data_IF_388878191977
#
_entry.id   IF_388878191977
#
_cell.length_a   1.000
_cell.length_b   1.000
_cell.length_c   1.000
_cell.angle_alpha   90.00
_cell.angle_beta   90.00
_cell.angle_gamma   90.00
#
_symmetry.space_group_name_H-M   'P 1'
#
loop_
_entity.id
_entity.type
_entity.pdbx_description
1 polymer ?
#
# COMPACT_ATOMS: atom_id res chain seq x y z
N UNK A 1 9.17 -15.87 -1.95
CA UNK A 1 8.18 -16.11 -1.39
C UNK A 1 7.09 -15.51 -3.08
N UNK A 2 5.89 -15.68 -3.12
CA UNK A 2 5.34 -14.92 -4.43
C UNK A 2 4.97 -13.70 -4.05
N UNK A 3 5.09 -12.46 -4.81
CA UNK A 3 4.58 -11.36 -4.12
C UNK A 3 2.90 -11.31 -4.38
N UNK A 4 2.72 -10.41 -3.63
CA UNK A 4 0.62 -10.03 -3.09
C UNK A 4 1.27 -9.51 -4.02
N UNK A 5 -0.09 -9.43 -5.22
CA UNK A 5 -0.52 -8.47 -5.98
C UNK A 5 -1.98 -7.81 -5.73
N UNK A 6 -1.63 -6.40 -6.42
CA UNK A 6 -2.50 -5.55 -6.25
C UNK A 6 -3.61 -5.37 -7.02
N UNK A 7 -3.59 -5.86 -7.92
CA UNK A 7 -4.41 -5.78 -9.21
C UNK A 7 -5.51 -7.19 -8.52
N UNK A 8 -5.21 -8.30 -7.41
CA UNK A 8 -5.92 -9.38 -7.60
C UNK A 8 -7.09 -9.16 -6.52
N UNK A 9 -7.19 -8.35 -5.96
CA UNK A 9 -7.65 -7.68 -4.60
C UNK A 9 -8.81 -7.54 -5.41
N UNK A 10 -10.11 -7.34 -4.50
CA UNK A 10 -11.48 -7.65 -4.95
C UNK A 10 -11.91 -5.93 -5.59
N UNK A 11 -12.11 -5.68 -6.78
CA UNK A 11 -12.49 -4.04 -7.49
C UNK A 11 -11.34 -3.40 -7.77
N UNK A 12 -9.72 -3.78 -7.39
CA UNK A 12 -8.37 -2.98 -8.09
C UNK A 12 -8.87 -3.72 -9.99
N UNK A 13 -8.42 -4.50 -10.12
CA UNK A 13 -9.12 -5.09 -11.45
C UNK A 13 -10.23 -4.41 -12.26
N UNK A 14 -11.03 -3.86 -12.14
CA UNK A 14 -12.07 -3.05 -12.21
C UNK A 14 -11.72 -1.58 -12.40
N UNK A 15 -11.30 -1.16 -11.08
CA UNK A 15 -10.41 0.16 -11.44
C UNK A 15 -9.38 0.45 -12.88
N UNK A 16 -8.68 -0.48 -12.57
CA UNK A 16 -7.60 -0.24 -13.86
C UNK A 16 -8.32 -0.58 -15.16
N UNK A 17 -8.99 -1.06 -15.41
CA UNK A 17 -9.66 -1.43 -16.53
C UNK A 17 -10.02 -0.38 -16.70
N UNK A 18 -11.16 0.68 -15.95
CA UNK A 18 -11.84 2.23 -16.14
C UNK A 18 -10.64 3.24 -15.89
N UNK A 19 -9.61 3.08 -15.72
CA UNK A 19 -8.51 3.93 -15.94
C UNK A 19 -7.72 3.50 -17.13
N UNK A 20 -7.60 2.65 -17.73
CA UNK A 20 -7.08 2.09 -19.13
C UNK A 20 -8.41 3.00 -20.14
N UNK A 21 -9.30 2.60 -19.71
CA UNK A 21 -10.83 3.58 -20.49
C UNK A 21 -10.22 5.11 -20.78
N UNK A 22 -10.38 5.54 -19.24
CA UNK A 22 -10.57 7.00 -18.71
C UNK A 22 -9.17 7.62 -18.14
N UNK A 23 -8.06 7.73 -19.09
CA UNK A 23 -6.75 8.35 -18.52
C UNK A 23 -6.60 8.89 -17.24
N UNK A 24 -8.01 10.45 -17.12
CA UNK A 24 -8.37 10.73 -16.51
C UNK A 24 -8.33 10.24 -14.77
N UNK A 25 -9.19 9.10 -15.11
CA UNK A 25 -9.58 8.60 -14.14
C UNK A 25 -8.09 7.97 -12.74
N UNK A 26 -7.02 8.38 -13.50
CA UNK A 26 -6.23 7.73 -12.84
C UNK A 26 -5.22 8.99 -12.10
N UNK A 27 -5.91 10.66 -11.92
CA UNK A 27 -5.00 11.63 -11.90
C UNK A 27 -6.03 12.14 -9.87
N UNK A 28 -5.11 12.14 -9.36
CA UNK A 28 -5.23 12.15 -7.46
C UNK A 28 -7.08 13.10 -7.71
N UNK A 29 -6.95 14.12 -8.85
CA UNK A 29 -8.29 15.05 -8.37
C UNK A 29 -9.69 13.68 -8.96
N UNK A 30 -9.41 12.70 -9.81
CA UNK A 30 -10.47 11.99 -9.78
C UNK A 30 -11.29 11.66 -8.77
N UNK A 31 -10.40 11.12 -7.70
CA UNK A 31 -11.07 10.99 -6.46
C UNK A 31 -12.67 11.78 -6.36
N UNK A 32 -12.44 12.89 -6.39
CA UNK A 32 -13.62 14.42 -6.20
C UNK A 32 -14.61 13.85 -7.07
N UNK A 33 -14.43 13.22 -8.65
CA UNK A 33 -15.56 12.97 -8.97
C UNK A 33 -16.12 11.28 -9.23
N UNK A 34 -15.01 10.45 -8.77
CA UNK A 34 -15.19 8.87 -7.98
C UNK A 34 -14.94 8.83 -7.17
N UNK A 35 -16.11 9.26 -6.50
CA UNK A 35 -15.86 8.69 -4.85
C UNK A 35 -15.76 7.23 -4.64
N UNK A 36 -16.16 6.33 -5.54
CA UNK A 36 -15.65 4.84 -5.51
C UNK A 36 -13.97 4.43 -5.09
N UNK A 37 -13.61 5.16 -5.96
CA UNK A 37 -11.96 4.96 -5.38
C UNK A 37 -11.84 5.60 -3.82
N UNK A 38 -12.08 6.21 -3.25
CA UNK A 38 -11.82 6.45 -1.87
C UNK A 38 -12.54 5.23 -0.92
N UNK A 39 -13.51 4.78 -1.65
CA UNK A 39 -14.66 3.92 -0.60
C UNK A 39 -13.71 2.01 -1.04
N UNK A 40 -13.11 1.78 -1.98
CA UNK A 40 -12.32 1.24 -2.08
C UNK A 40 -11.10 1.68 -1.25
N UNK A 41 -10.49 2.02 -1.48
CA UNK A 41 -9.34 2.61 -0.38
C UNK A 41 -9.79 1.81 0.68
N UNK A 42 -10.41 3.00 1.43
CA UNK A 42 -11.19 2.01 2.49
C UNK A 42 -11.66 1.35 3.32
N UNK A 43 -12.41 0.18 2.21
CA UNK A 43 -12.68 -0.82 2.50
C UNK A 43 -11.58 -1.99 2.36
N UNK A 44 -10.25 -1.51 1.42
CA UNK A 44 -9.06 -2.59 1.49
C UNK A 44 -7.96 -2.15 2.30
N UNK A 45 -8.10 -0.92 2.84
CA UNK A 45 -6.05 -0.76 3.63
C UNK A 45 -7.10 0.65 5.21
N UNK A 46 -8.46 0.90 5.21
CA UNK A 46 -9.11 1.42 6.58
C UNK A 46 -8.75 2.68 6.29
N UNK A 47 -8.40 3.17 5.26
CA UNK A 47 -8.23 5.18 5.51
C UNK A 47 -8.17 5.03 3.38
N UNK A 48 -8.55 6.69 3.37
CA UNK A 48 -8.70 7.11 1.67
C UNK A 48 -7.17 7.42 1.49
N UNK A 49 -7.06 8.00 0.29
CA UNK A 49 -5.69 9.04 -0.01
C UNK A 49 -5.49 9.92 0.39
N UNK A 50 -6.81 11.22 0.81
CA UNK A 50 -6.44 11.88 1.04
C UNK A 50 -6.33 11.89 2.86
N UNK A 51 -7.09 10.66 3.65
CA UNK A 51 -6.89 11.14 5.06
C UNK A 51 -5.10 9.97 5.46
N UNK A 52 -4.46 9.77 4.40
CA UNK A 52 -3.19 9.26 4.37
C UNK A 52 -2.10 10.68 4.20
N UNK A 53 -2.74 11.32 2.96
CA UNK A 53 -1.53 12.54 3.24
C UNK A 53 -2.24 13.56 4.24
N UNK A 54 -2.74 13.31 4.88
CA UNK A 54 -2.90 14.42 6.61
C UNK A 54 -1.84 13.92 7.41
N UNK A 55 -1.32 12.36 7.62
CA UNK A 55 -0.55 11.79 8.27
C UNK A 55 0.83 12.36 7.63
N UNK A 56 1.61 12.96 9.30
CA UNK A 56 2.92 13.35 8.95
C UNK A 56 3.99 12.02 8.86
N UNK A 57 4.94 12.36 7.91
CA UNK A 57 5.57 11.38 7.36
C UNK A 57 6.89 11.14 8.51
N UNK A 58 6.55 9.61 8.95
CA UNK A 58 7.35 9.33 9.65
C UNK A 58 8.99 9.46 10.03
N UNK A 59 9.27 9.29 11.24
CA UNK A 59 10.84 9.74 11.06
C UNK A 59 12.03 8.83 10.02
N UNK A 60 12.57 9.32 9.32
CA UNK A 60 13.31 8.23 8.14
C UNK A 60 12.58 7.86 7.20
N UNK A 61 11.64 8.66 6.89
CA UNK A 61 10.96 8.26 5.34
C UNK A 61 11.55 8.98 4.49
N UNK A 62 11.66 8.00 3.35
CA UNK A 62 12.68 8.16 2.28
C UNK A 62 12.10 9.09 1.05
N UNK A 63 11.10 9.12 1.29
CA UNK A 63 9.74 10.18 0.16
C UNK A 63 9.62 8.98 -1.01
N UNK A 64 9.47 7.76 -0.91
CA UNK A 64 9.36 6.99 -2.00
C UNK A 64 7.86 6.99 -2.82
N UNK A 65 7.00 7.61 -1.97
CA UNK A 65 5.95 7.98 -2.46
C UNK A 65 5.73 8.58 -3.57
N UNK A 66 6.20 9.90 -3.63
CA UNK A 66 6.87 11.10 -4.47
C UNK A 66 7.53 10.65 -5.55
N UNK A 67 8.22 9.77 -5.47
CA UNK A 67 9.24 9.06 -6.50
C UNK A 67 8.42 8.31 -7.85
N UNK A 68 8.67 8.29 -8.78
CA UNK A 68 8.48 7.87 -10.55
C UNK A 68 7.64 6.35 -9.98
N UNK A 69 6.67 6.01 -10.39
CA UNK A 69 5.92 5.13 -10.34
C UNK A 69 6.65 3.98 -10.68
N UNK A 70 7.66 3.77 -11.31
CA UNK A 70 8.42 2.54 -12.14
C UNK A 70 9.40 2.35 -10.60
N UNK A 71 10.10 3.20 -10.15
CA UNK A 71 10.80 2.91 -8.37
C UNK A 71 10.16 2.72 -7.52
N UNK A 72 8.53 3.12 -7.49
CA UNK A 72 8.03 2.98 -6.24
C UNK A 72 7.37 1.32 -6.42
N UNK A 73 6.83 0.78 -7.39
CA UNK A 73 6.89 -0.47 -8.68
C UNK A 73 8.03 -1.45 -7.48
N UNK A 74 9.34 -0.90 -8.14
CA UNK A 74 10.54 -1.69 -7.57
C UNK A 74 10.44 -2.11 -6.36
N UNK A 75 10.43 -1.08 -5.21
CA UNK A 75 10.32 -0.84 -3.99
C UNK A 75 9.33 -1.71 -3.30
N UNK A 76 8.04 -1.82 -3.71
CA UNK A 76 7.06 -2.66 -3.04
C UNK A 76 7.60 -4.01 -3.51
N UNK A 77 7.94 -4.42 -4.76
CA UNK A 77 8.36 -5.74 -4.97
C UNK A 77 9.33 -6.32 -4.04
N UNK A 78 10.31 -5.53 -3.17
CA UNK A 78 11.24 -6.11 -2.41
C UNK A 78 10.32 -5.85 -0.62
N UNK A 79 9.05 -5.02 -0.95
CA UNK A 79 8.69 -5.65 0.28
C UNK A 79 7.43 -6.64 0.24
N UNK A 80 7.67 -7.65 -0.93
CA UNK A 80 6.32 -8.83 -0.84
C UNK A 80 5.36 -7.62 -1.96
N UNK A 81 5.26 -6.97 -2.71
CA UNK A 81 4.04 -6.43 -3.16
C UNK A 81 4.17 -6.08 -4.86
N UNK A 82 3.07 -6.80 -5.41
CA UNK A 82 3.35 -6.82 -6.43
C UNK A 82 2.33 -5.47 -7.21
N UNK A 83 2.94 -4.19 -7.94
CA UNK A 83 1.74 -3.09 -8.30
C UNK A 83 1.67 -3.10 -9.87
N UNK A 84 2.25 -3.94 -10.41
CA UNK A 84 2.73 -4.23 -11.80
C UNK A 84 1.44 -4.98 -12.61
N UNK A 85 0.53 -4.48 -13.91
CA UNK A 85 0.12 -5.61 -15.04
C UNK A 85 0.56 -6.33 -14.90
N UNK A 86 0.18 -7.68 -15.83
CA UNK A 86 0.25 -8.61 -16.36
C UNK A 86 1.30 -8.64 -17.64
N UNK A 87 1.95 -7.68 -18.03
CA UNK A 87 3.03 -7.16 -18.72
C UNK A 87 4.20 -5.98 -18.13
N UNK A 88 4.07 -6.20 -16.28
CA UNK A 88 5.00 -5.43 -15.77
C UNK A 88 5.11 -4.01 -15.61
N UNK A 89 4.22 -3.65 -16.17
CA UNK A 89 4.10 -2.02 -15.91
C UNK A 89 3.14 -1.62 -15.08
N UNK A 90 3.67 -0.30 -14.34
CA UNK A 90 3.20 -0.11 -13.04
C UNK A 90 1.08 0.46 -13.13
N UNK A 91 0.54 -0.31 -12.21
CA UNK A 91 -0.95 0.00 -12.69
C UNK A 91 -1.26 1.87 -12.46
N UNK A 92 -1.98 1.92 -13.70
CA UNK A 92 -2.67 3.49 -13.35
C UNK A 92 -2.92 3.56 -12.37
N UNK A 93 -3.93 3.16 -11.61
CA UNK A 93 -4.75 3.19 -10.28
C UNK A 93 -3.36 3.39 -9.20
N UNK A 94 -2.13 3.05 -9.25
CA UNK A 94 -1.42 3.27 -8.16
C UNK A 94 -1.23 4.31 -7.75
N UNK A 95 -1.34 6.02 -8.39
CA UNK A 95 -1.44 6.85 -7.82
C UNK A 95 -2.46 7.25 -6.42
N UNK A 96 -3.08 6.76 -6.45
CA UNK A 96 -4.53 6.67 -5.53
C UNK A 96 -4.36 5.53 -4.32
N UNK A 97 -3.41 4.74 -4.35
CA UNK A 97 -3.23 4.13 -3.55
C UNK A 97 -1.93 4.17 -3.23
N UNK A 98 -0.78 4.08 -3.44
CA UNK A 98 0.40 4.04 -3.51
C UNK A 98 1.23 4.72 -1.82
N UNK A 99 0.37 5.71 -1.52
CA UNK A 99 0.82 6.41 -0.05
C UNK A 99 -0.09 5.24 1.51
N UNK A 100 -1.29 5.59 0.84
CA UNK A 100 -2.01 4.50 1.93
C UNK A 100 -1.33 3.26 2.09
N UNK A 101 -1.12 2.50 1.36
CA UNK A 101 -0.29 0.89 0.75
C UNK A 101 1.26 0.88 1.56
N UNK A 102 1.92 2.04 1.35
CA UNK A 102 2.68 2.24 1.51
C UNK A 102 3.16 2.44 3.44
N UNK A 103 2.18 3.09 4.14
CA UNK A 103 1.83 3.70 5.56
C UNK A 103 1.20 2.41 5.94
N UNK A 104 0.73 1.50 5.27
CA UNK A 104 0.17 0.58 5.79
C UNK A 104 1.13 -0.73 6.09
N UNK A 105 2.32 -0.84 4.99
CA UNK A 105 3.44 -1.65 5.09
C UNK A 105 4.25 -1.47 6.14
N UNK A 106 5.02 0.22 6.35
CA UNK A 106 5.48 0.24 7.67
C UNK A 106 4.88 0.59 9.06
N UNK A 107 3.29 -0.12 8.73
CA UNK A 107 2.66 -0.58 10.30
C UNK A 107 2.38 1.01 10.82
N UNK A 108 2.57 2.41 10.27
CA UNK A 108 2.17 3.40 10.52
C UNK A 108 1.26 4.01 10.66
N UNK A 109 0.13 3.76 9.76
CA UNK A 109 -1.08 3.64 9.76
C UNK A 109 -2.36 2.65 8.46
N UNK A 110 -3.38 2.62 9.26
CA UNK A 110 -4.20 1.83 8.00
C UNK A 110 -3.90 0.07 8.27
N UNK A 111 -4.38 -0.92 7.74
CA UNK A 111 -4.21 -1.98 8.19
C UNK A 111 -3.96 -3.04 6.15
N UNK A 112 -3.42 -3.88 5.81
CA UNK A 112 -2.75 -4.83 5.40
C UNK A 112 -4.63 -5.57 4.97
N UNK A 113 -5.11 -6.06 3.79
CA UNK A 113 -5.87 -6.60 3.87
C UNK A 113 -5.70 -8.00 4.43
N UNK A 114 -4.65 -8.31 4.33
CA UNK A 114 -3.74 -10.07 4.79
C UNK A 114 -2.75 -9.41 5.99
N UNK A 115 -3.06 -10.92 6.82
CA UNK A 115 -2.04 -10.34 7.90
C UNK A 115 -0.52 -10.73 7.29
N UNK A 116 0.53 -10.04 7.29
CA UNK A 116 1.79 -10.48 6.84
C UNK A 116 2.20 -11.98 7.41
N UNK A 117 2.33 -13.02 6.47
CA UNK A 117 3.17 -13.95 7.54
C UNK A 117 4.19 -13.76 8.18
N UNK A 118 4.68 -13.81 9.02
CA UNK A 118 5.54 -13.49 9.91
C UNK A 118 6.77 -13.90 8.85
N UNK A 119 7.73 -12.86 9.16
CA UNK A 119 8.99 -13.12 8.41
C UNK A 119 10.01 -13.92 9.33
N UNK A 120 10.47 -15.14 8.75
CA UNK A 120 11.38 -15.98 9.78
C UNK A 120 12.48 -15.37 10.27
N UNK A 121 12.83 -14.33 9.65
CA UNK A 121 13.87 -13.24 10.03
C UNK A 121 14.04 -11.70 10.56
N UNK A 122 12.78 -11.60 11.49
CA UNK A 122 12.63 -10.42 12.09
C UNK A 122 13.23 -10.60 13.46
N UNK A 123 14.64 -10.39 14.43
CA UNK A 123 15.18 -10.17 15.50
C UNK A 123 14.39 -9.03 16.20
N UNK A 124 13.38 -8.44 16.12
CA UNK A 124 12.65 -7.64 16.62
C UNK A 124 11.55 -8.20 17.78
N UNK A 125 10.62 -8.99 17.07
CA UNK A 125 9.72 -9.84 17.65
C UNK A 125 10.16 -10.55 18.94
N UNK A 126 11.44 -11.20 18.91
CA UNK A 126 12.35 -11.64 19.91
C UNK A 126 12.92 -10.75 21.03
N UNK A 127 12.64 -9.41 20.62
CA UNK A 127 13.46 -8.87 21.86
C UNK A 127 12.27 -8.38 22.93
N UNK A 128 10.94 -8.08 22.21
CA UNK A 128 9.59 -7.81 23.07
C UNK A 128 9.03 -8.86 24.15
N UNK A 129 9.21 -10.39 23.02
CA UNK A 129 8.71 -11.05 24.21
C UNK A 129 10.07 -11.35 25.39
N UNK A 130 11.15 -11.25 25.38
CA UNK A 130 12.11 -11.39 25.90
C UNK A 130 12.05 -10.33 27.40
N UNK A 131 11.56 -8.92 27.01
CA UNK A 131 11.47 -8.03 28.10
C UNK A 131 9.74 -8.46 28.85
N UNK A 132 8.72 -8.97 28.09
CA UNK A 132 8.09 -9.03 29.41
C UNK A 132 8.18 -10.09 29.94
N UNK A 133 8.87 -11.16 29.83
CA UNK A 133 9.18 -12.21 30.61
C UNK A 133 9.59 -11.66 32.11
N UNK A 134 10.99 -10.72 31.57
CA UNK A 134 11.39 -9.74 32.97
C UNK A 134 10.55 -8.98 34.03
N UNK A 135 9.68 -8.49 33.27
CA UNK A 135 8.81 -7.95 34.24
C UNK A 135 7.95 -8.49 35.04
N UNK A 136 7.70 -9.51 35.15
CA UNK A 136 7.16 -10.44 35.75
C UNK A 136 7.58 -11.33 36.84
N UNK A 137 8.85 -10.64 37.58
CA UNK A 137 9.70 -11.10 38.85
C UNK A 137 9.08 -9.97 39.95
#
# INVERSE_FOLDING_TARGET
MVPRRLIDLPGFADLETRALMKPSFAEPQARAEFPEIDQLARDTFGLTADEAAAIPDPEGWDGIDVKAMRDQADAFELEGWDVTDDKRRPLRILGHFSHPLWLALRGVAGHLPFAPEPDEHDPSATSLAAEAAKFRR
#
